data_IF_735981855594
#
_entry.id   IF_735981855594
#
_cell.length_a   1.000
_cell.length_b   1.000
_cell.length_c   1.000
_cell.angle_alpha   90.00
_cell.angle_beta   90.00
_cell.angle_gamma   90.00
#
_symmetry.space_group_name_H-M   'P 1'
#
loop_
_entity.id
_entity.type
_entity.pdbx_description
1 polymer ?
#
# COMPACT_ATOMS: atom_id res chain seq x y z
N UNK A 1 -28.99 -53.04 -26.52
CA UNK A 1 -30.00 -54.11 -26.10
C UNK A 1 -29.75 -55.45 -25.33
N UNK A 2 -29.87 -56.03 -24.52
CA UNK A 2 -29.34 -57.12 -23.54
C UNK A 2 -27.83 -57.29 -22.99
N UNK A 3 -27.59 -56.99 -21.71
CA UNK A 3 -27.45 -58.19 -20.84
C UNK A 3 -27.24 -59.12 -20.53
N UNK A 4 -25.87 -59.67 -19.78
CA UNK A 4 -25.28 -60.06 -18.87
C UNK A 4 -26.16 -61.71 -18.57
N UNK A 5 -24.82 -62.84 -18.35
CA UNK A 5 -25.25 -63.32 -16.47
C UNK A 5 -24.04 -64.30 -16.52
N UNK A 6 -23.48 -64.34 -15.19
CA UNK A 6 -22.92 -65.33 -14.55
C UNK A 6 -21.84 -65.87 -14.50
N UNK A 7 -20.66 -66.75 -13.59
CA UNK A 7 -20.75 -67.02 -12.73
C UNK A 7 -19.03 -67.22 -12.02
N UNK A 8 -19.13 -66.43 -10.40
CA UNK A 8 -18.74 -67.29 -9.12
C UNK A 8 -17.66 -67.37 -8.75
N UNK A 9 -17.18 -67.33 -7.88
CA UNK A 9 -15.97 -67.88 -6.97
C UNK A 9 -15.16 -67.42 -5.64
N UNK A 10 -15.50 -67.82 -4.55
CA UNK A 10 -15.27 -67.00 -3.17
C UNK A 10 -14.75 -68.45 -2.00
N UNK A 11 -14.36 -68.40 -1.26
CA UNK A 11 -13.12 -68.11 -0.53
C UNK A 11 -11.82 -68.53 -0.74
N UNK A 12 -11.82 -69.58 0.66
CA UNK A 12 -11.93 -68.88 1.88
C UNK A 12 -10.35 -68.94 2.88
N UNK A 13 -10.26 -68.83 4.41
CA UNK A 13 -9.74 -69.15 5.75
C UNK A 13 -8.08 -68.22 5.85
N UNK A 14 -7.65 -68.08 6.81
CA UNK A 14 -7.99 -68.08 8.02
C UNK A 14 -8.00 -67.44 9.44
N UNK A 15 -8.66 -67.45 10.49
CA UNK A 15 -8.62 -66.59 11.47
C UNK A 15 -8.54 -66.94 13.04
N UNK A 16 -8.61 -66.72 14.27
CA UNK A 16 -8.54 -65.28 14.54
C UNK A 16 -8.00 -65.49 16.54
N UNK A 17 -7.49 -64.56 17.47
CA UNK A 17 -7.22 -64.13 18.32
C UNK A 17 -7.52 -63.54 18.96
N UNK A 18 -8.15 -62.63 20.04
CA UNK A 18 -8.73 -62.79 21.02
C UNK A 18 -8.40 -62.74 22.75
N UNK A 19 -8.62 -61.33 22.79
CA UNK A 19 -9.11 -61.07 24.06
C UNK A 19 -8.71 -61.21 25.68
N UNK A 20 -8.27 -60.44 26.73
CA UNK A 20 -8.61 -60.71 27.78
C UNK A 20 -8.75 -59.51 28.46
N UNK A 21 -9.51 -58.98 29.84
CA UNK A 21 -9.86 -58.16 30.51
C UNK A 21 -8.52 -58.95 31.94
N UNK A 22 -8.21 -58.01 32.59
CA UNK A 22 -8.70 -56.63 33.72
C UNK A 22 -7.61 -55.64 34.53
N UNK A 23 -8.11 -55.13 35.23
CA UNK A 23 -7.73 -54.70 36.49
C UNK A 23 -6.60 -54.25 36.97
N UNK A 24 -6.60 -53.15 37.58
CA UNK A 24 -5.53 -52.34 38.30
C UNK A 24 -5.12 -50.55 38.58
N UNK A 25 -5.64 -50.49 40.03
CA UNK A 25 -5.74 -48.98 40.28
C UNK A 25 -4.47 -48.16 40.38
N UNK A 26 -4.59 -46.64 40.69
CA UNK A 26 -3.31 -45.54 40.75
C UNK A 26 -4.05 -44.36 40.21
N UNK A 27 -4.68 -43.56 40.31
CA UNK A 27 -4.51 -42.35 41.05
C UNK A 27 -3.02 -41.64 42.19
N UNK A 28 -3.28 -40.76 41.24
CA UNK A 28 -2.74 -39.19 41.95
C UNK A 28 -3.31 -38.19 41.66
N UNK A 29 -4.27 -37.35 42.06
CA UNK A 29 -4.88 -36.04 41.52
C UNK A 29 -4.58 -35.26 42.93
N UNK A 30 -4.30 -34.56 43.29
CA UNK A 30 -4.22 -33.01 44.40
C UNK A 30 -5.24 -32.52 44.44
N UNK A 31 -6.30 -32.44 45.69
CA UNK A 31 -7.47 -31.55 45.75
C UNK A 31 -6.76 -30.43 46.56
N UNK A 32 -7.62 -29.23 47.25
CA UNK A 32 -7.95 -28.37 47.84
C UNK A 32 -8.83 -27.69 47.49
N UNK A 33 -10.11 -27.93 48.45
CA UNK A 33 -10.81 -27.95 48.79
C UNK A 33 -11.70 -27.27 50.39
N UNK A 34 -11.84 -26.40 50.52
CA UNK A 34 -12.60 -26.40 52.10
C UNK A 34 -13.81 -24.99 51.84
N UNK A 35 -15.01 -25.25 51.64
CA UNK A 35 -15.95 -24.85 52.89
C UNK A 35 -15.60 -23.34 53.45
N UNK A 36 -16.65 -22.91 53.61
CA UNK A 36 -18.26 -23.33 54.20
C UNK A 36 -18.25 -22.98 55.68
N UNK A 37 -19.13 -22.93 56.13
CA UNK A 37 -20.59 -21.98 55.76
C UNK A 37 -20.73 -21.54 56.85
N UNK A 38 -22.07 -20.31 57.04
CA UNK A 38 -23.45 -20.33 57.91
C UNK A 38 -23.80 -19.00 57.65
N UNK A 39 -25.66 -19.65 57.91
CA UNK A 39 -26.44 -18.33 57.68
C UNK A 39 -26.83 -18.13 59.15
N UNK A 40 -27.23 -16.15 59.14
CA UNK A 40 -28.23 -16.12 59.67
C UNK A 40 -28.96 -14.89 59.68
N UNK A 41 -30.39 -15.55 59.33
CA UNK A 41 -31.82 -14.09 59.13
C UNK A 41 -31.97 -13.76 60.67
N UNK A 42 -32.20 -12.14 60.30
CA UNK A 42 -33.30 -11.75 61.31
C UNK A 42 -33.96 -10.62 60.63
N UNK A 43 -35.46 -10.36 60.84
CA UNK A 43 -36.22 -9.51 60.61
C UNK A 43 -36.04 -8.89 61.78
N UNK A 44 -36.62 -7.13 61.55
CA UNK A 44 -37.68 -6.34 61.95
C UNK A 44 -37.04 -5.17 61.49
N UNK A 45 -38.36 -3.98 61.68
CA UNK A 45 -39.38 -3.71 61.07
C UNK A 45 -39.56 -2.08 61.61
N UNK A 46 -40.58 -1.26 60.71
CA UNK A 46 -41.39 -0.40 61.48
C UNK A 46 -39.57 0.46 61.69
N UNK A 47 -39.87 2.28 62.29
CA UNK A 47 -41.05 3.01 62.06
C UNK A 47 -39.92 4.50 60.90
N UNK A 48 -40.61 5.67 60.70
CA UNK A 48 -42.15 5.75 60.74
C UNK A 48 -41.89 6.81 59.78
N UNK A 49 -43.37 7.54 59.20
CA UNK A 49 -43.30 8.33 58.74
C UNK A 49 -43.45 10.03 59.12
N UNK A 50 -43.96 10.73 59.03
CA UNK A 50 -44.82 11.94 57.96
C UNK A 50 -44.32 13.07 58.34
N UNK A 51 -44.49 13.99 57.11
CA UNK A 51 -45.33 14.83 56.71
C UNK A 51 -45.07 16.21 56.15
N UNK A 52 -45.42 15.78 54.52
CA UNK A 52 -46.17 16.88 54.11
C UNK A 52 -45.59 18.19 52.89
N UNK A 53 -45.28 18.43 52.36
CA UNK A 53 -45.88 19.43 51.03
C UNK A 53 -46.06 20.54 51.74
N UNK A 54 -45.67 21.93 50.48
CA UNK A 54 -46.50 21.62 48.98
C UNK A 54 -45.47 22.45 48.29
N UNK A 55 -45.19 22.15 46.86
CA UNK A 55 -45.57 23.33 45.46
C UNK A 55 -44.70 24.35 45.71
N UNK A 56 -43.92 24.92 44.66
CA UNK A 56 -44.42 24.80 43.58
C UNK A 56 -42.94 25.28 42.29
N UNK A 57 -43.30 25.46 41.10
CA UNK A 57 -42.17 25.06 39.96
C UNK A 57 -40.91 26.27 39.45
N UNK A 58 -39.72 25.65 39.43
CA UNK A 58 -38.88 26.66 38.39
C UNK A 58 -37.76 25.31 37.36
N UNK A 59 -38.43 24.73 36.94
CA UNK A 59 -37.69 23.81 35.85
C UNK A 59 -36.14 24.88 35.10
N UNK A 60 -35.15 24.25 35.32
CA UNK A 60 -34.34 24.83 34.19
C UNK A 60 -32.90 23.72 34.31
N UNK A 61 -32.90 22.43 33.40
CA UNK A 61 -32.28 21.44 33.40
C UNK A 61 -30.62 21.64 32.48
N UNK A 62 -29.63 22.00 33.30
CA UNK A 62 -28.31 22.63 33.23
C UNK A 62 -28.11 21.21 32.53
N UNK A 63 -27.90 21.45 30.70
CA UNK A 63 -27.63 20.94 30.09
C UNK A 63 -25.88 21.16 29.99
N UNK A 64 -25.25 20.25 30.89
CA UNK A 64 -23.65 20.29 30.36
C UNK A 64 -23.53 20.23 29.03
N UNK A 65 -23.57 21.20 28.26
CA UNK A 65 -22.84 21.37 26.57
C UNK A 65 -21.04 20.89 26.87
N UNK A 66 -20.88 19.22 27.71
CA UNK A 66 -19.62 18.74 27.26
C UNK A 66 -19.34 19.19 25.63
N UNK A 67 -18.18 19.80 25.29
CA UNK A 67 -17.99 20.11 23.63
C UNK A 67 -17.49 18.79 23.74
N UNK A 68 -18.51 17.52 23.18
CA UNK A 68 -18.21 16.21 22.83
C UNK A 68 -16.95 16.41 21.82
N UNK A 69 -16.00 15.23 22.27
CA UNK A 69 -14.60 15.24 21.45
C UNK A 69 -15.48 14.95 20.12
N UNK A 70 -15.31 15.20 19.20
CA UNK A 70 -15.78 14.50 17.47
C UNK A 70 -14.32 13.35 17.62
N UNK A 71 -15.42 12.06 18.08
CA UNK A 71 -14.40 10.41 17.58
C UNK A 71 -14.38 10.92 16.20
N UNK A 72 -12.96 9.96 15.86
CA UNK A 72 -13.04 10.07 14.40
C UNK A 72 -14.14 10.08 13.67
N UNK A 73 -14.74 10.16 12.27
CA UNK A 73 -15.95 9.38 12.13
C UNK A 73 -15.60 7.83 11.31
N UNK A 74 -15.89 6.61 12.09
CA UNK A 74 -15.73 5.49 12.30
C UNK A 74 -16.18 5.55 10.86
N UNK A 75 -15.58 4.21 9.64
CA UNK A 75 -15.94 3.90 8.55
C UNK A 75 -17.81 3.73 8.49
N UNK A 76 -17.89 4.81 7.92
CA UNK A 76 -20.19 4.24 8.02
C UNK A 76 -20.43 3.01 6.47
N UNK A 77 -20.01 1.70 7.10
CA UNK A 77 -20.33 0.91 5.97
C UNK A 77 -20.71 0.96 4.81
N UNK A 78 -19.35 0.27 4.54
CA UNK A 78 -19.62 -0.56 2.75
C UNK A 78 -20.03 -1.65 2.92
N UNK A 79 -21.43 -1.19 1.97
CA UNK A 79 -22.34 -1.91 1.90
C UNK A 79 -22.36 -1.98 0.31
N UNK A 80 -21.66 -3.36 -0.16
CA UNK A 80 -21.74 -3.73 -1.92
C UNK A 80 -20.65 -3.26 -3.07
N UNK A 81 -19.80 -2.64 -1.87
CA UNK A 81 -18.71 -2.91 -2.86
C UNK A 81 -17.80 -4.41 -2.78
N UNK A 82 -17.97 -5.48 -3.75
CA UNK A 82 -17.43 -7.02 -4.00
C UNK A 82 -15.97 -6.70 -3.95
N UNK A 83 -15.42 -7.52 -2.71
CA UNK A 83 -14.24 -7.41 -3.06
C UNK A 83 -13.15 -8.10 -4.47
N UNK A 84 -12.25 -7.19 -4.85
CA UNK A 84 -11.44 -8.20 -5.60
C UNK A 84 -10.68 -9.05 -5.43
N UNK A 85 -10.70 -10.03 -6.50
CA UNK A 85 -9.94 -11.60 -6.23
C UNK A 85 -8.38 -10.94 -6.42
N UNK A 86 -7.90 -11.41 -5.03
CA UNK A 86 -6.22 -11.32 -5.25
C UNK A 86 -5.41 -11.47 -6.86
N UNK A 87 -4.50 -11.31 -7.27
CA UNK A 87 -3.54 -11.64 -7.93
C UNK A 87 -2.63 -12.68 -7.42
N UNK A 88 -2.35 -13.54 -7.98
CA UNK A 88 -1.49 -14.40 -6.82
C UNK A 88 0.00 -14.30 -8.34
N UNK A 89 1.37 -14.47 -7.37
CA UNK A 89 2.32 -14.15 -7.79
C UNK A 89 2.61 -15.59 -8.09
N UNK A 90 2.28 -17.09 -7.87
CA UNK A 90 2.20 -18.47 -8.41
C UNK A 90 1.28 -19.12 -8.30
N UNK A 91 0.82 -20.18 -8.56
CA UNK A 91 -0.08 -21.20 -8.50
C UNK A 91 0.50 -22.31 -8.49
N UNK A 92 0.09 -23.04 -7.62
CA UNK A 92 0.51 -24.28 -6.97
C UNK A 92 0.25 -25.49 -8.62
N UNK A 93 0.88 -26.20 -8.39
CA UNK A 93 1.13 -28.08 -9.58
C UNK A 93 -0.30 -28.48 -9.72
N UNK A 94 -0.75 -28.80 -10.78
CA UNK A 94 -1.75 -29.31 -11.46
C UNK A 94 -3.11 -28.39 -11.33
N UNK A 95 -2.72 -27.63 -10.71
CA UNK A 95 -4.06 -26.44 -10.61
C UNK A 95 -4.63 -25.20 -12.13
N UNK A 96 -5.73 -25.33 -12.33
CA UNK A 96 -5.94 -24.84 -13.57
C UNK A 96 -5.35 -23.01 -13.22
N UNK A 97 -4.87 -22.37 -14.27
CA UNK A 97 -4.35 -20.82 -14.47
C UNK A 97 -5.78 -19.82 -13.56
N UNK A 98 -5.21 -19.15 -13.37
CA UNK A 98 -6.03 -18.14 -12.62
C UNK A 98 -7.56 -17.67 -13.47
N UNK A 99 -8.44 -18.00 -12.96
CA UNK A 99 -9.76 -17.51 -13.34
C UNK A 99 -9.74 -16.14 -14.04
N UNK A 100 -10.53 -15.98 -14.96
CA UNK A 100 -10.84 -14.31 -15.38
C UNK A 100 -11.84 -13.16 -14.26
N UNK A 101 -11.57 -12.15 -13.50
CA UNK A 101 -12.54 -11.66 -12.92
C UNK A 101 -13.56 -11.15 -13.90
N UNK A 102 -14.77 -11.21 -13.21
CA UNK A 102 -15.86 -10.20 -13.37
C UNK A 102 -16.00 -8.84 -12.49
N UNK A 103 -15.78 -8.71 -11.46
CA UNK A 103 -15.31 -7.89 -10.68
C UNK A 103 -14.90 -6.59 -11.52
N UNK A 104 -15.82 -5.21 -10.55
CA UNK A 104 -14.84 -4.18 -11.21
C UNK A 104 -15.03 -3.17 -10.02
N UNK A 105 -14.08 -2.29 -9.54
CA UNK A 105 -14.29 -0.95 -8.72
C UNK A 105 -14.90 -0.47 -9.72
N UNK A 106 -15.25 0.81 -9.10
CA UNK A 106 -15.92 2.37 -9.58
C UNK A 106 -15.71 3.51 -9.13
N UNK A 107 -14.35 2.63 -7.82
CA UNK A 107 -13.20 3.99 -6.99
C UNK A 107 -11.93 4.23 -8.18
N UNK A 108 -11.23 5.27 -8.31
CA UNK A 108 -10.36 5.36 -8.69
C UNK A 108 -9.08 4.39 -7.37
N UNK A 109 -8.21 4.05 -8.10
CA UNK A 109 -7.05 3.05 -7.35
C UNK A 109 -6.89 4.14 -6.48
N UNK A 110 -6.72 3.82 -5.17
CA UNK A 110 -5.83 4.76 -3.88
C UNK A 110 -4.31 5.54 -4.59
N UNK A 111 -3.54 4.33 -5.23
CA UNK A 111 -2.00 4.44 -5.49
C UNK A 111 -2.07 5.52 -6.73
N UNK A 112 -3.11 5.83 -7.45
CA UNK A 112 -3.68 6.68 -8.72
C UNK A 112 -3.37 8.11 -7.74
N UNK A 113 -4.04 8.14 -6.87
CA UNK A 113 -4.61 9.32 -6.30
C UNK A 113 -3.29 10.24 -5.32
N UNK A 114 -2.73 9.00 -4.72
CA UNK A 114 -1.72 9.27 -3.71
C UNK A 114 -0.35 9.59 -4.29
N UNK A 115 0.09 9.08 -5.55
CA UNK A 115 0.79 9.33 -6.75
C UNK A 115 0.69 10.42 -7.01
N UNK A 116 -0.45 11.19 -7.34
CA UNK A 116 -0.76 12.10 -8.65
C UNK A 116 -0.31 12.05 -9.87
N UNK A 117 -0.55 10.97 -10.30
CA UNK A 117 -0.53 10.06 -11.46
C UNK A 117 -1.41 11.44 -12.91
N UNK A 118 -2.34 11.45 -12.42
CA UNK A 118 -3.48 12.59 -13.18
C UNK A 118 -2.32 13.59 -13.57
N UNK A 119 -2.12 14.51 -12.56
CA UNK A 119 -0.34 15.81 -12.33
C UNK A 119 0.62 15.12 -13.29
N UNK A 120 1.04 13.95 -13.01
CA UNK A 120 2.07 13.75 -13.89
C UNK A 120 1.95 13.68 -15.13
N UNK A 121 0.88 13.23 -15.36
CA UNK A 121 0.49 12.84 -16.99
C UNK A 121 0.33 14.74 -17.64
N UNK A 122 0.21 15.36 -17.42
CA UNK A 122 0.51 17.18 -17.60
C UNK A 122 1.32 17.14 -18.21
N UNK A 123 2.80 16.88 -17.89
CA UNK A 123 4.33 16.86 -17.94
C UNK A 123 4.25 15.61 -19.13
N UNK A 124 4.53 14.41 -18.62
CA UNK A 124 4.59 13.36 -19.42
C UNK A 124 3.53 11.81 -19.47
N UNK A 125 3.75 11.39 -20.57
CA UNK A 125 2.90 10.13 -20.59
C UNK A 125 3.81 9.01 -20.83
N UNK A 126 5.00 8.81 -21.06
CA UNK A 126 5.75 7.63 -21.28
C UNK A 126 6.47 7.31 -22.73
N UNK A 127 5.74 8.55 -23.33
CA UNK A 127 5.65 7.89 -24.75
C UNK A 127 7.21 8.20 -25.31
N UNK A 128 7.79 7.16 -26.20
CA UNK A 128 8.59 6.69 -27.05
C UNK A 128 9.44 5.58 -25.87
N UNK A 129 9.53 5.18 -24.45
CA UNK A 129 10.03 4.71 -23.77
C UNK A 129 9.67 3.33 -23.98
N UNK A 130 10.86 2.01 -23.99
CA UNK A 130 10.80 0.89 -23.47
C UNK A 130 10.38 0.52 -22.52
N UNK A 131 9.91 -0.62 -21.73
CA UNK A 131 10.07 -1.06 -20.51
C UNK A 131 10.00 -2.69 -20.39
N UNK A 132 10.40 -3.16 -20.20
CA UNK A 132 10.28 -5.07 -20.22
C UNK A 132 10.00 -5.09 -18.72
N UNK A 133 8.87 -5.91 -18.91
CA UNK A 133 8.19 -6.69 -17.13
C UNK A 133 8.67 -8.07 -17.40
N UNK A 134 9.60 -8.44 -16.52
CA UNK A 134 10.08 -9.72 -16.11
C UNK A 134 9.32 -10.62 -15.40
N UNK A 135 8.42 -11.33 -15.75
CA UNK A 135 7.94 -12.27 -14.98
C UNK A 135 7.04 -13.67 -15.46
N UNK A 136 5.63 -13.49 -15.16
CA UNK A 136 4.95 -14.74 -15.53
C UNK A 136 4.69 -15.13 -16.94
N UNK A 137 4.49 -13.41 -18.02
CA UNK A 137 4.46 -13.44 -19.36
C UNK A 137 2.84 -12.30 -19.20
N UNK A 138 2.32 -12.00 -20.39
CA UNK A 138 0.64 -11.59 -20.22
C UNK A 138 0.23 -12.09 -21.25
N UNK A 139 -1.64 -11.85 -21.01
CA UNK A 139 -2.61 -12.08 -21.39
C UNK A 139 -2.92 -11.37 -22.82
N UNK A 140 -2.15 -10.70 -23.96
CA UNK A 140 -2.12 -9.86 -24.96
C UNK A 140 -3.41 -10.27 -25.69
N UNK A 141 -4.06 -11.26 -25.08
CA UNK A 141 -5.58 -11.54 -26.20
C UNK A 141 -6.50 -11.48 -25.64
N UNK A 142 -6.98 -11.16 -24.55
CA UNK A 142 -7.96 -11.52 -23.44
C UNK A 142 -8.22 -10.11 -22.75
N UNK A 143 -6.79 -9.18 -22.86
CA UNK A 143 -7.28 -8.00 -21.66
C UNK A 143 -7.07 -6.70 -22.54
N UNK A 144 -7.91 -5.81 -22.70
CA UNK A 144 -8.44 -5.09 -23.47
C UNK A 144 -7.23 -3.63 -22.58
N UNK A 145 -7.41 -3.68 -21.67
CA UNK A 145 -5.95 -2.58 -21.07
C UNK A 145 -4.54 -2.88 -21.64
N UNK A 146 -4.06 -3.76 -22.59
CA UNK A 146 -2.90 -4.33 -22.81
C UNK A 146 -2.65 -3.45 -24.55
N UNK A 147 -3.74 -3.44 -24.53
CA UNK A 147 -4.13 -3.30 -26.46
C UNK A 147 -3.05 -2.21 -26.92
N UNK A 148 -2.44 -2.58 -27.68
CA UNK A 148 -1.64 -1.43 -28.64
C UNK A 148 -0.43 -0.81 -27.84
N UNK A 149 -0.56 -1.20 -26.40
CA UNK A 149 0.72 -0.95 -25.34
C UNK A 149 1.67 -1.75 -24.41
N UNK A 150 1.00 -3.30 -24.73
CA UNK A 150 1.90 -4.64 -24.35
C UNK A 150 2.14 -5.35 -25.14
N UNK A 151 3.52 -5.73 -25.59
CA UNK A 151 3.38 -6.72 -26.84
C UNK A 151 4.68 -7.78 -26.05
N UNK A 152 4.34 -8.85 -26.82
CA UNK A 152 4.93 -10.40 -26.37
C UNK A 152 6.73 -10.44 -26.36
N UNK A 153 7.39 -10.30 -25.87
CA UNK A 153 8.60 -10.56 -25.63
C UNK A 153 9.06 -12.16 -25.74
N UNK A 154 10.06 -11.97 -25.37
CA UNK A 154 10.59 -13.80 -25.38
C UNK A 154 10.09 -14.60 -24.41
N UNK A 155 9.92 -16.08 -24.31
CA UNK A 155 9.64 -16.45 -23.51
C UNK A 155 10.98 -17.38 -23.05
N UNK A 156 11.28 -17.37 -22.56
CA UNK A 156 13.14 -17.97 -21.62
C UNK A 156 12.97 -19.63 -21.29
N UNK A 157 12.02 -19.57 -20.89
CA UNK A 157 11.72 -20.98 -20.41
C UNK A 157 11.56 -22.44 -21.61
N UNK A 158 10.36 -21.54 -21.87
CA UNK A 158 9.59 -22.77 -22.99
C UNK A 158 9.54 -22.42 -24.57
N UNK A 159 10.84 -20.91 -24.80
CA UNK A 159 10.83 -20.38 -25.77
C UNK A 159 9.42 -20.04 -26.73
N UNK A 160 10.04 -19.40 -27.95
CA UNK A 160 9.17 -18.33 -28.10
C UNK A 160 8.48 -16.80 -27.97
N UNK A 161 7.65 -16.35 -28.29
CA UNK A 161 6.65 -15.28 -27.84
C UNK A 161 5.96 -15.55 -26.91
N UNK A 162 5.74 -14.60 -25.93
CA UNK A 162 4.86 -14.34 -24.73
C UNK A 162 3.20 -14.02 -25.51
N UNK A 163 2.62 -14.40 -25.37
CA UNK A 163 0.96 -14.38 -25.73
C UNK A 163 0.15 -14.88 -24.38
N UNK A 164 0.18 -14.87 -23.55
CA UNK A 164 -0.89 -15.93 -22.30
C UNK A 164 -0.07 -15.46 -21.08
N UNK A 165 -0.86 -15.50 -19.93
CA UNK A 165 -0.41 -15.47 -18.88
C UNK A 165 -1.12 -16.76 -17.82
N UNK A 166 -0.69 -17.44 -17.30
CA UNK A 166 -1.66 -19.01 -16.76
C UNK A 166 -1.58 -17.98 -15.14
N UNK A 167 -0.73 -17.94 -14.38
CA UNK A 167 -0.62 -16.93 -13.00
C UNK A 167 -1.15 -15.62 -13.51
N UNK A 168 -1.14 -15.37 -14.33
CA UNK A 168 -1.68 -13.39 -14.22
C UNK A 168 -1.03 -12.17 -13.68
N UNK A 169 0.12 -12.83 -12.51
CA UNK A 169 0.87 -11.27 -12.06
C UNK A 169 1.80 -10.72 -13.14
N UNK A 170 1.79 -11.42 -14.28
CA UNK A 170 2.62 -10.19 -15.23
C UNK A 170 2.14 -9.57 -15.83
N UNK A 171 0.20 -9.91 -16.25
CA UNK A 171 -0.45 -8.94 -16.84
C UNK A 171 -0.85 -7.76 -16.19
N UNK A 172 -0.98 -8.18 -14.52
CA UNK A 172 -0.94 -7.25 -13.20
C UNK A 172 -0.50 -6.05 -13.09
N UNK A 173 1.46 -6.41 -13.20
CA UNK A 173 2.23 -5.53 -13.32
C UNK A 173 2.54 -4.46 -14.59
N UNK A 174 2.27 -5.05 -15.16
CA UNK A 174 2.12 -4.67 -17.18
C UNK A 174 1.33 -3.75 -17.57
N UNK A 175 0.25 -4.03 -16.93
CA UNK A 175 -1.18 -3.02 -16.84
C UNK A 175 -1.09 -1.93 -15.48
N UNK A 176 0.05 -2.21 -14.61
CA UNK A 176 0.59 -0.83 -13.68
C UNK A 176 1.02 -0.17 -14.28
N UNK A 177 2.43 -0.05 -15.54
CA UNK A 177 3.43 0.28 -15.87
C UNK A 177 2.70 0.97 -16.70
N UNK A 178 1.80 0.36 -18.09
CA UNK A 178 1.28 1.52 -19.20
C UNK A 178 0.10 0.43 -19.68
N UNK A 179 -0.86 0.17 -18.58
CA UNK A 179 -2.62 0.02 -18.82
C UNK A 179 -3.26 0.92 -19.74
N UNK A 180 -3.95 0.97 -20.59
CA UNK A 180 -4.62 1.55 -20.60
C UNK A 180 -6.32 2.20 -19.83
N UNK A 181 -6.76 3.00 -20.44
CA UNK A 181 -8.09 3.74 -19.03
C UNK A 181 -8.63 2.38 -18.98
N UNK A 182 -9.66 1.88 -17.73
CA UNK A 182 -10.78 1.16 -18.05
C UNK A 182 -12.00 1.67 -18.52
N UNK A 183 -12.70 0.70 -18.68
CA UNK A 183 -14.41 1.22 -18.69
C UNK A 183 -14.85 1.18 -17.23
N UNK A 184 -15.25 2.25 -17.15
CA UNK A 184 -16.05 2.97 -15.90
C UNK A 184 -15.12 3.38 -14.99
N UNK A 185 -13.66 3.38 -14.92
CA UNK A 185 -12.63 4.21 -14.09
C UNK A 185 -11.86 4.84 -15.51
N UNK A 186 -11.40 6.40 -14.77
CA UNK A 186 -10.67 7.04 -15.68
C UNK A 186 -9.22 6.79 -15.47
N UNK A 187 -8.62 5.24 -14.58
CA UNK A 187 -7.43 5.33 -14.11
C UNK A 187 -6.57 4.34 -15.32
N UNK A 188 -5.77 4.43 -15.39
CA UNK A 188 -4.33 3.67 -16.66
C UNK A 188 -3.57 3.24 -15.57
N UNK A 189 -2.80 2.57 -16.50
CA UNK A 189 -1.47 2.57 -15.80
C UNK A 189 -0.50 3.84 -15.50
N UNK A 190 0.59 3.34 -15.06
CA UNK A 190 1.44 4.64 -14.32
C UNK A 190 2.22 5.72 -15.88
N UNK A 191 2.80 4.99 -16.75
CA UNK A 191 3.28 5.69 -18.03
C UNK A 191 2.39 5.02 -19.32
N UNK A 192 1.35 5.51 -19.50
CA UNK A 192 -0.05 4.93 -20.66
C UNK A 192 0.38 5.22 -21.59
N UNK A 193 1.47 5.68 -22.25
CA UNK A 193 2.14 5.70 -23.54
C UNK A 193 3.79 5.06 -23.75
N UNK A 194 4.10 4.38 -22.58
CA UNK A 194 4.67 3.46 -22.62
C UNK A 194 4.61 2.19 -23.38
N UNK A 195 5.66 2.26 -24.26
CA UNK A 195 6.10 0.39 -24.67
C UNK A 195 6.40 -0.56 -23.69
N UNK A 196 5.66 -1.68 -23.06
CA UNK A 196 5.87 -2.54 -22.38
C UNK A 196 6.14 -3.92 -23.07
N UNK A 197 7.39 -4.85 -22.92
CA UNK A 197 7.88 -5.40 -23.25
C UNK A 197 7.79 -6.71 -22.15
N UNK A 198 6.63 -7.77 -22.45
CA UNK A 198 6.32 -8.86 -21.12
C UNK A 198 7.15 -9.88 -22.00
N UNK A 199 8.15 -9.96 -20.87
CA UNK A 199 9.17 -11.23 -20.84
C UNK A 199 8.78 -12.53 -19.81
N UNK A 200 8.47 -13.61 -20.42
CA UNK A 200 8.62 -14.89 -19.12
C UNK A 200 9.58 -15.85 -18.66
N UNK A 201 10.29 -15.64 -17.74
CA UNK A 201 11.28 -16.17 -16.75
C UNK A 201 11.13 -17.27 -16.10
N UNK A 202 9.36 -17.22 -15.97
CA UNK A 202 9.47 -18.43 -15.43
C UNK A 202 8.29 -19.65 -15.69
N UNK A 203 8.67 -20.64 -15.01
CA UNK A 203 7.69 -21.89 -15.30
C UNK A 203 6.42 -21.09 -15.45
N UNK A 204 5.21 -22.02 -15.92
CA UNK A 204 3.83 -21.95 -16.27
C UNK A 204 3.55 -21.79 -14.73
N UNK A 205 3.84 -21.93 -13.72
CA UNK A 205 3.42 -21.84 -12.19
C UNK A 205 3.95 -20.72 -11.94
N UNK A 206 4.89 -19.99 -12.17
CA UNK A 206 5.19 -18.28 -11.89
C UNK A 206 6.66 -18.77 -11.10
N UNK A 207 7.68 -20.42 -10.96
CA UNK A 207 8.63 -20.72 -10.33
C UNK A 207 9.81 -20.08 -11.27
N UNK A 208 10.69 -19.41 -10.48
CA UNK A 208 12.02 -18.89 -11.66
C UNK A 208 13.14 -19.78 -10.95
N UNK A 209 14.48 -19.38 -12.12
CA UNK A 209 15.81 -19.96 -11.58
C UNK A 209 16.65 -18.77 -11.87
N UNK A 210 18.12 -18.82 -10.72
CA UNK A 210 18.72 -17.66 -11.26
C UNK A 210 19.26 -17.24 -12.95
N UNK A 211 18.95 -19.01 -13.46
CA UNK A 211 19.38 -19.10 -15.12
C UNK A 211 18.16 -18.29 -15.86
N UNK A 212 17.08 -18.28 -15.51
CA UNK A 212 15.83 -18.38 -16.09
C UNK A 212 15.85 -16.76 -16.24
N UNK A 213 16.22 -15.92 -14.87
CA UNK A 213 16.12 -14.55 -14.85
C UNK A 213 17.12 -14.12 -15.63
N UNK A 214 18.37 -14.50 -15.24
CA UNK A 214 19.40 -14.03 -16.01
C UNK A 214 19.25 -13.92 -17.39
N UNK A 215 18.63 -15.27 -18.14
CA UNK A 215 18.13 -15.00 -19.67
C UNK A 215 17.21 -14.03 -19.74
N UNK A 216 16.23 -14.15 -18.87
CA UNK A 216 15.10 -13.16 -18.83
C UNK A 216 15.40 -11.48 -19.07
N UNK A 217 16.62 -11.10 -17.83
CA UNK A 217 17.54 -10.08 -18.40
C UNK A 217 17.95 -9.46 -19.65
N UNK A 218 19.10 -10.50 -20.03
CA UNK A 218 19.20 -10.81 -20.87
C UNK A 218 18.23 -10.26 -22.16
N UNK A 219 17.02 -10.96 -22.14
CA UNK A 219 16.14 -10.69 -23.31
C UNK A 219 15.15 -9.38 -23.21
N UNK A 220 15.18 -8.98 -22.09
CA UNK A 220 14.85 -7.63 -22.48
C UNK A 220 15.95 -6.40 -22.80
N UNK A 221 17.08 -6.47 -22.62
CA UNK A 221 18.25 -5.91 -22.87
C UNK A 221 18.32 -6.12 -24.38
N UNK A 222 18.01 -7.79 -24.93
CA UNK A 222 18.27 -7.50 -26.16
C UNK A 222 17.16 -6.63 -26.86
N UNK A 223 16.12 -7.06 -26.19
CA UNK A 223 14.60 -5.66 -26.88
C UNK A 223 14.94 -4.89 -26.88
N UNK A 224 15.83 -4.17 -26.45
CA UNK A 224 16.27 -2.80 -26.29
C UNK A 224 15.60 -2.25 -25.64
N UNK A 225 14.91 -3.10 -24.40
CA UNK A 225 14.38 -1.98 -23.08
C UNK A 225 15.08 -0.69 -22.19
N UNK A 226 14.78 0.39 -22.18
CA UNK A 226 15.45 0.99 -21.47
C UNK A 226 15.07 1.17 -19.98
N UNK A 227 14.04 0.83 -19.68
CA UNK A 227 13.76 -0.04 -18.24
C UNK A 227 13.66 -1.22 -18.20
N UNK A 228 13.93 -2.39 -17.05
CA UNK A 228 13.62 -3.43 -16.71
C UNK A 228 13.03 -3.33 -15.77
N UNK A 229 11.98 -3.62 -15.51
CA UNK A 229 11.39 -4.35 -13.84
C UNK A 229 11.39 -5.70 -14.01
N UNK A 230 11.79 -6.31 -13.15
CA UNK A 230 11.59 -7.55 -12.43
C UNK A 230 10.63 -8.12 -11.57
N UNK A 231 9.93 -9.01 -11.97
CA UNK A 231 8.72 -8.86 -10.68
C UNK A 231 8.82 -10.13 -10.11
N UNK A 232 10.15 -10.58 -9.48
CA UNK A 232 10.84 -11.68 -8.80
C UNK A 232 12.37 -11.45 -8.72
N UNK A 233 12.38 -12.31 -7.26
CA UNK A 233 13.61 -12.81 -6.35
C UNK A 233 14.26 -14.19 -6.44
N UNK A 234 15.47 -14.11 -6.70
CA UNK A 234 15.84 -15.43 -6.51
C UNK A 234 16.73 -15.75 -5.09
N UNK A 235 17.26 -16.04 -4.40
CA UNK A 235 18.34 -16.39 -3.36
C UNK A 235 19.81 -16.68 -3.74
N UNK A 236 19.79 -16.56 -4.73
CA UNK A 236 21.35 -16.71 -5.00
C UNK A 236 21.87 -15.75 -6.38
N UNK A 237 22.94 -15.20 -6.63
CA UNK A 237 23.40 -14.88 -7.81
C UNK A 237 24.67 -15.23 -8.19
N UNK A 238 24.37 -16.22 -9.20
CA UNK A 238 25.34 -16.90 -9.73
C UNK A 238 26.31 -15.95 -10.84
N UNK A 239 27.48 -15.95 -11.39
CA UNK A 239 27.82 -15.13 -12.24
C UNK A 239 27.27 -15.20 -13.70
N UNK A 240 26.24 -15.67 -13.88
CA UNK A 240 25.41 -15.29 -14.64
C UNK A 240 24.59 -14.67 -14.64
N UNK A 241 23.48 -14.09 -13.70
CA UNK A 241 23.14 -13.48 -13.09
C UNK A 241 23.85 -11.76 -13.11
N UNK A 242 24.97 -11.98 -12.81
CA UNK A 242 25.70 -10.41 -12.43
C UNK A 242 26.02 -10.29 -13.31
N UNK A 243 26.38 -11.18 -14.43
CA UNK A 243 26.37 -10.59 -15.79
C UNK A 243 25.59 -9.99 -16.67
N UNK A 244 24.50 -10.84 -16.62
CA UNK A 244 23.18 -10.02 -16.65
C UNK A 244 23.01 -8.64 -16.79
N UNK A 245 22.73 -8.05 -15.01
CA UNK A 245 22.24 -6.93 -14.24
C UNK A 245 23.40 -6.27 -15.32
N UNK A 246 24.79 -6.52 -14.96
CA UNK A 246 25.66 -5.40 -15.26
C UNK A 246 25.78 -5.43 -17.26
N UNK A 247 25.37 -6.70 -18.22
CA UNK A 247 24.81 -6.10 -19.11
C UNK A 247 23.74 -5.19 -19.91
N UNK A 248 22.95 -5.53 -18.76
CA UNK A 248 21.51 -4.18 -18.78
C UNK A 248 22.20 -2.78 -18.88
N UNK A 249 22.56 -2.81 -17.45
CA UNK A 249 23.56 -1.61 -17.21
C UNK A 249 24.35 -1.14 -18.21
N UNK A 250 25.24 -1.57 -18.28
CA UNK A 250 26.46 -1.15 -19.64
C UNK A 250 25.38 -0.58 -21.04
N UNK A 251 24.31 -1.63 -21.42
CA UNK A 251 23.63 -0.45 -23.01
C UNK A 251 22.58 0.52 -22.21
N UNK A 252 22.57 1.03 -20.74
CA UNK A 252 22.46 1.94 -20.38
C UNK A 252 20.50 2.35 -20.07
N UNK A 253 20.28 0.80 -19.41
CA UNK A 253 19.05 -0.01 -19.13
C UNK A 253 19.14 0.37 -17.43
N UNK A 254 17.79 0.86 -16.90
CA UNK A 254 17.85 0.90 -15.24
C UNK A 254 16.74 -0.21 -15.34
N UNK A 255 17.88 -0.87 -14.08
CA UNK A 255 17.07 -2.55 -13.80
C UNK A 255 15.85 -1.92 -12.50
N UNK A 256 14.63 -2.11 -12.38
CA UNK A 256 14.25 -1.96 -10.90
C UNK A 256 13.55 -3.39 -10.31
N UNK A 257 13.95 -4.04 -9.32
CA UNK A 257 13.73 -5.31 -8.33
C UNK A 257 13.11 -5.04 -7.21
N UNK A 258 12.35 -6.16 -6.88
CA UNK A 258 11.93 -5.88 -5.33
C UNK A 258 13.15 -6.22 -4.17
N UNK A 259 13.14 -5.39 -3.12
CA UNK A 259 13.99 -5.72 -2.07
C UNK A 259 13.86 -6.35 -1.30
N UNK A 260 12.61 -7.15 -1.24
CA UNK A 260 12.72 -9.17 -0.66
C UNK A 260 12.16 -9.87 -1.39
N UNK A 261 11.81 -10.92 -1.13
CA UNK A 261 11.71 -11.89 -1.96
C UNK A 261 10.43 -12.97 -1.74
N UNK A 262 9.36 -12.03 -1.30
CA UNK A 262 8.24 -12.54 -0.57
C UNK A 262 6.92 -12.93 -1.40
N UNK A 263 7.18 -12.59 -2.68
CA UNK A 263 6.61 -13.21 -3.40
C UNK A 263 6.74 -14.54 -3.92
N UNK A 264 8.04 -15.34 -3.74
CA UNK A 264 8.34 -16.53 -3.86
C UNK A 264 7.84 -18.05 -2.73
N UNK A 265 7.51 -16.70 -1.86
CA UNK A 265 6.89 -17.52 -0.83
C UNK A 265 5.38 -18.45 -0.36
N UNK A 266 5.51 -18.03 -1.62
CA UNK A 266 3.99 -18.91 -1.81
C UNK A 266 3.47 -20.03 -2.82
N UNK A 267 4.63 -20.99 -2.86
CA UNK A 267 5.53 -21.85 -3.54
C UNK A 267 6.04 -23.05 -1.74
N UNK A 268 6.12 -24.30 -2.29
CA UNK A 268 6.31 -25.28 -1.24
C UNK A 268 8.32 -25.14 -0.88
N UNK A 269 8.83 -23.79 -1.31
CA UNK A 269 10.04 -23.67 -0.72
C UNK A 269 9.96 -21.82 0.45
N UNK A 270 8.95 -21.75 0.99
CA UNK A 270 8.87 -20.52 1.85
C UNK A 270 9.57 -20.74 2.80
N UNK A 271 10.92 -21.40 3.71
CA UNK A 271 11.21 -21.34 4.55
C UNK A 271 12.79 -20.66 4.30
N UNK A 272 13.42 -20.04 3.24
CA UNK A 272 14.33 -19.69 2.78
C UNK A 272 14.88 -18.62 2.64
N UNK A 273 13.89 -17.71 1.74
CA UNK A 273 13.79 -16.79 1.24
C UNK A 273 13.66 -15.26 1.77
N UNK A 274 13.03 -15.56 3.26
CA UNK A 274 12.51 -13.93 4.09
C UNK A 274 13.63 -13.84 4.37
N UNK A 275 14.79 -14.13 4.74
CA UNK A 275 15.68 -14.09 5.44
C UNK A 275 17.32 -13.82 4.72
N UNK A 276 17.29 -13.60 3.47
CA UNK A 276 18.67 -13.62 2.35
C UNK A 276 18.40 -12.46 1.85
N UNK A 277 19.11 -12.35 1.18
CA UNK A 277 19.37 -10.69 0.09
C UNK A 277 18.50 -11.24 -1.06
N UNK A 278 17.71 -10.34 -1.68
CA UNK A 278 17.05 -10.97 -2.78
C UNK A 278 17.78 -10.62 -4.12
N UNK A 279 17.81 -11.11 -4.57
CA UNK A 279 18.64 -10.87 -6.22
C UNK A 279 17.28 -10.78 -7.26
N UNK A 280 17.59 -10.13 -8.42
CA UNK A 280 18.88 -9.18 -8.39
C UNK A 280 19.14 -7.56 -7.17
N UNK A 281 17.85 -7.73 -6.43
CA UNK A 281 17.90 -5.84 -6.05
C UNK A 281 19.06 -5.76 -4.98
N UNK A 282 19.88 -7.16 -4.77
CA UNK A 282 21.11 -7.04 -4.03
C UNK A 282 22.70 -6.65 -4.84
N UNK A 283 22.14 -6.44 -6.03
CA UNK A 283 23.12 -6.17 -6.78
C UNK A 283 23.71 -4.92 -6.76
N UNK A 284 25.16 -4.13 -7.25
CA UNK A 284 25.21 -2.86 -7.18
C UNK A 284 24.26 -2.11 -8.66
N UNK A 285 23.79 -1.26 -8.30
CA UNK A 285 23.22 -0.55 -9.50
C UNK A 285 22.34 -0.69 -9.93
N UNK A 286 21.34 -1.78 -9.14
CA UNK A 286 19.80 -2.22 -9.19
C UNK A 286 19.22 -1.08 -8.14
N UNK A 287 18.24 -0.84 -8.73
CA UNK A 287 16.97 0.24 -8.27
C UNK A 287 16.17 -0.93 -7.25
N UNK A 288 16.79 -1.53 -5.58
CA UNK A 288 15.44 -1.81 -5.07
C UNK A 288 14.39 -1.16 -4.68
N UNK A 289 13.39 -1.53 -4.99
CA UNK A 289 11.85 -0.95 -4.19
C UNK A 289 11.03 -2.18 -2.95
N UNK A 290 10.63 -1.55 -2.32
CA UNK A 290 10.19 -1.27 -0.66
C UNK A 290 8.28 -0.68 -1.49
N UNK A 291 7.25 -2.04 -0.25
CA UNK A 291 6.21 -1.54 -0.86
C UNK A 291 5.83 -0.61 0.33
N UNK A 292 4.54 -0.11 0.19
CA UNK A 292 3.67 0.78 1.13
C UNK A 292 2.14 0.56 1.01
N UNK A 293 1.61 0.92 1.98
CA UNK A 293 0.52 0.84 2.11
C UNK A 293 -0.50 2.43 1.83
N UNK A 294 -1.81 2.05 1.83
CA UNK A 294 -2.61 3.31 1.53
C UNK A 294 -2.33 4.69 2.36
N UNK A 295 -1.91 4.57 3.37
CA UNK A 295 -1.80 5.88 4.93
C UNK A 295 0.06 6.07 4.21
N UNK A 296 0.92 5.38 3.46
CA UNK A 296 2.13 5.32 2.86
C UNK A 296 3.35 5.11 4.41
N UNK A 297 1.74 3.52 5.10
CA UNK A 297 3.07 3.13 6.14
C UNK A 297 3.98 1.91 5.38
N UNK A 298 4.98 1.57 5.66
CA UNK A 298 6.23 0.64 5.03
C UNK A 298 5.09 -1.09 5.66
N UNK A 299 5.02 -2.05 3.95
CA UNK A 299 4.70 -2.74 4.41
C UNK A 299 5.73 -3.76 5.72
N UNK A 300 4.57 -4.20 6.32
CA UNK A 300 5.88 -4.55 7.92
C UNK A 300 6.19 -5.69 7.96
N UNK A 301 7.72 -5.55 7.98
CA UNK A 301 8.48 -6.59 8.26
C UNK A 301 7.84 -7.93 8.49
N UNK A 302 8.14 -9.05 7.30
CA UNK A 302 8.03 -9.77 7.74
C UNK A 302 8.58 -10.82 8.80
N UNK A 303 7.73 -11.83 9.15
CA UNK A 303 8.57 -12.42 10.64
C UNK A 303 9.55 -12.67 10.51
N UNK A 304 10.84 -12.45 10.42
CA UNK A 304 12.29 -12.87 9.54
C UNK A 304 13.26 -11.91 10.12
N UNK A 305 14.35 -12.78 10.78
CA UNK A 305 15.24 -11.69 11.48
C UNK A 305 16.24 -11.81 10.33
N UNK A 306 15.81 -11.00 8.86
CA UNK A 306 16.32 -11.62 7.93
C UNK A 306 17.25 -10.20 7.45
N UNK A 307 18.45 -10.56 6.51
CA UNK A 307 18.80 -9.26 5.77
C UNK A 307 18.18 -8.87 4.48
N UNK A 308 17.12 -8.30 4.23
CA UNK A 308 16.36 -7.66 3.14
C UNK A 308 17.24 -7.01 2.42
N UNK A 309 17.65 -7.18 1.60
CA UNK A 309 18.41 -5.82 0.11
C UNK A 309 17.60 -4.44 0.92
N UNK A 310 18.53 -3.39 1.08
CA UNK A 310 18.15 -2.29 1.47
C UNK A 310 17.55 -2.09 0.78
N UNK A 311 16.36 -1.22 0.94
CA UNK A 311 15.43 -0.42 -0.52
C UNK A 311 16.17 0.70 -0.46
N UNK A 312 16.22 1.35 -1.59
CA UNK A 312 16.58 2.56 -2.65
C UNK A 312 15.39 3.80 -2.02
N UNK A 313 14.06 2.98 -2.41
CA UNK A 313 12.90 3.85 -2.69
C UNK A 313 11.56 2.71 -2.57
N UNK A 314 10.40 3.37 -2.55
CA UNK A 314 9.40 2.75 -2.10
C UNK A 314 8.65 3.41 -2.84
N UNK A 315 6.72 3.11 -2.92
CA UNK A 315 5.62 2.74 -3.96
C UNK A 315 4.54 1.85 -3.35
N UNK A 316 3.63 2.72 -3.63
CA UNK A 316 2.66 1.67 -3.56
C UNK A 316 2.66 0.56 -4.06
N UNK A 317 2.34 -0.76 -3.00
CA UNK A 317 2.31 -2.69 -2.87
C UNK A 317 1.55 -2.76 -2.25
N UNK A 318 -0.01 -2.39 -1.20
CA UNK A 318 -0.44 -2.57 -0.46
C UNK A 318 -1.95 -2.79 -1.11
N UNK A 319 -2.79 -3.59 -1.51
CA UNK A 319 -4.48 -3.46 -1.77
C UNK A 319 -4.39 -2.29 -2.94
N UNK A 320 -3.92 -2.81 -3.87
CA UNK A 320 -3.50 -2.10 -5.53
C UNK A 320 -4.38 -2.15 -6.35
N UNK A 321 -4.90 -2.24 -6.77
CA UNK A 321 -6.01 -2.42 -8.55
C UNK A 321 -5.45 -2.47 -9.38
N UNK A 322 -5.63 -3.42 -10.28
CA UNK A 322 -5.13 -3.28 -11.63
C UNK A 322 -5.71 -4.71 -12.77
N UNK A 323 -5.69 -4.03 -13.89
CA UNK A 323 -6.20 -5.26 -14.58
C UNK A 323 -5.53 -6.85 -14.33
N UNK A 324 -6.25 -7.88 -14.43
CA UNK A 324 -5.59 -9.32 -14.74
C UNK A 324 -5.62 -10.46 -16.03
N UNK A 325 -5.86 -11.31 -15.86
CA UNK A 325 -5.64 -12.39 -16.96
C UNK A 325 -7.25 -12.57 -17.26
N UNK A 326 -7.50 -12.93 -18.36
CA UNK A 326 -9.01 -13.39 -18.78
C UNK A 326 -10.04 -12.65 -18.75
N UNK A 327 -9.78 -11.36 -19.06
CA UNK A 327 -11.15 -10.43 -19.44
C UNK A 327 -10.83 -8.72 -18.92
N UNK A 328 -11.53 -8.03 -18.81
CA UNK A 328 -11.91 -6.49 -18.38
C UNK A 328 -12.40 -6.38 -16.98
N UNK A 329 -12.38 -7.50 -15.91
CA UNK A 329 -12.49 -7.55 -14.52
C UNK A 329 -11.22 -7.05 -13.77
N UNK A 330 -10.91 -6.59 -12.83
CA UNK A 330 -9.83 -6.01 -11.87
C UNK A 330 -9.69 -7.22 -10.57
N UNK A 331 -8.57 -7.14 -10.50
CA UNK A 331 -7.99 -7.83 -9.10
C UNK A 331 -6.66 -6.47 -8.55
N UNK A 332 -6.81 -7.35 -7.45
CA UNK A 332 -6.07 -6.71 -6.24
C UNK A 332 -5.00 -7.31 -5.97
N UNK A 333 -3.30 -6.49 -6.04
CA UNK A 333 -2.01 -7.09 -5.52
C UNK A 333 -1.65 -6.56 -4.01
N UNK A 334 -0.39 -6.84 -4.20
CA UNK A 334 0.11 -6.74 -3.01
C UNK A 334 1.87 -7.21 -3.28
N UNK A 335 2.52 -6.55 -3.20
CA UNK A 335 4.17 -7.17 -2.96
C UNK A 335 5.09 -5.92 -3.55
N UNK A 336 6.66 -5.95 -2.90
CA UNK A 336 7.51 -5.15 -3.66
C UNK A 336 7.66 -4.92 -4.58
N UNK A 337 7.30 -6.30 -5.89
CA UNK A 337 7.14 -5.97 -7.36
C UNK A 337 6.14 -5.06 -7.69
N UNK A 338 4.86 -5.31 -7.06
CA UNK A 338 4.31 -4.18 -7.47
C UNK A 338 4.47 -2.75 -7.42
N UNK A 339 5.06 -2.38 -6.20
CA UNK A 339 5.73 -1.30 -6.04
C UNK A 339 6.89 -1.08 -6.98
N UNK A 340 7.59 -2.01 -7.54
CA UNK A 340 8.37 -1.82 -8.26
C UNK A 340 7.93 -1.69 -9.83
N UNK A 341 6.74 -1.93 -10.28
CA UNK A 341 5.82 -1.60 -11.38
C UNK A 341 5.70 -0.33 -11.45
N UNK A 342 5.03 0.43 -10.26
CA UNK A 342 5.28 1.80 -10.06
C UNK A 342 6.01 2.87 -10.14
N UNK A 343 7.45 2.62 -9.33
CA UNK A 343 8.63 2.67 -10.20
C UNK A 343 9.38 2.67 -11.10
N UNK A 344 8.81 1.76 -12.13
CA UNK A 344 9.09 1.56 -13.55
C UNK A 344 8.45 2.33 -14.56
N UNK A 345 6.99 2.58 -14.24
CA UNK A 345 6.29 3.59 -14.73
C UNK A 345 7.17 4.46 -14.41
N UNK A 346 7.50 5.35 -13.60
CA UNK A 346 7.34 6.73 -13.14
C UNK A 346 8.79 6.73 -13.63
N UNK A 347 9.97 5.75 -13.73
CA UNK A 347 11.21 5.87 -14.63
C UNK A 347 11.07 6.05 -16.26
N UNK A 348 9.56 5.49 -16.51
CA UNK A 348 9.87 5.72 -17.82
C UNK A 348 8.58 7.10 -18.18
N UNK A 349 7.76 7.71 -17.10
CA UNK A 349 7.83 9.17 -17.50
C UNK A 349 8.91 10.34 -17.59
N UNK A 350 10.08 9.81 -16.79
CA UNK A 350 11.11 11.00 -16.39
C UNK A 350 11.90 10.50 -17.54
N UNK A 351 12.02 9.44 -18.32
CA UNK A 351 12.98 9.44 -19.12
C UNK A 351 12.26 10.01 -20.61
N UNK A 352 10.63 9.92 -21.10
CA UNK A 352 10.29 10.57 -21.80
C UNK A 352 9.96 12.23 -21.72
N UNK A 353 10.45 12.77 -20.49
CA UNK A 353 10.52 14.27 -20.15
C UNK A 353 11.83 14.70 -20.48
N UNK A 354 12.54 13.81 -19.91
CA UNK A 354 14.20 14.08 -20.32
C UNK A 354 14.90 13.12 -20.84
N UNK A 355 14.89 13.08 -22.35
CA UNK A 355 15.24 11.56 -22.75
C UNK A 355 17.00 11.94 -22.84
N UNK A 356 17.39 12.78 -22.08
CA UNK A 356 19.08 12.82 -22.56
C UNK A 356 19.93 12.15 -21.22
N UNK A 357 18.83 11.85 -19.76
CA UNK A 357 19.90 11.32 -18.75
C UNK A 357 19.55 9.82 -19.18
N UNK A 358 21.06 9.55 -18.49
CA UNK A 358 21.44 8.19 -18.29
C UNK A 358 20.64 7.05 -17.36
N UNK A 359 20.51 5.78 -17.02
CA UNK A 359 19.98 5.07 -16.30
C UNK A 359 20.31 5.86 -14.56
N UNK A 360 21.48 5.66 -14.45
CA UNK A 360 22.06 6.50 -13.36
C UNK A 360 21.64 7.87 -12.79
N UNK A 361 21.34 8.54 -13.86
CA UNK A 361 20.99 9.92 -13.46
C UNK A 361 19.35 9.90 -13.23
N UNK A 362 18.65 8.85 -14.08
CA UNK A 362 17.09 8.75 -13.82
C UNK A 362 16.56 7.78 -12.58
N UNK A 363 17.62 7.06 -11.97
CA UNK A 363 17.65 6.72 -10.42
C UNK A 363 17.78 7.56 -9.33
N UNK A 364 19.24 8.80 -9.58
CA UNK A 364 19.31 9.59 -8.98
C UNK A 364 18.35 10.35 -8.81
N UNK A 365 17.39 10.73 -9.64
CA UNK A 365 16.82 11.84 -9.79
C UNK A 365 15.46 11.13 -9.33
N UNK A 366 14.91 9.77 -9.24
CA UNK A 366 14.11 9.04 -8.52
C UNK A 366 13.72 9.46 -7.01
N UNK A 367 15.14 8.69 -6.61
CA UNK A 367 15.82 9.11 -5.11
C UNK A 367 16.05 10.46 -4.40
N UNK A 368 16.44 11.33 -4.90
CA UNK A 368 16.41 12.94 -4.84
C UNK A 368 15.06 13.25 -4.55
N UNK A 369 14.11 12.97 -5.41
CA UNK A 369 12.83 13.71 -5.30
C UNK A 369 12.06 13.27 -4.80
N UNK A 370 12.20 11.68 -4.34
CA UNK A 370 11.30 11.12 -3.20
C UNK A 370 10.39 11.72 -1.86
N UNK A 371 9.29 11.86 -1.50
CA UNK A 371 8.68 12.15 -0.64
C UNK A 371 8.83 10.78 0.66
N UNK A 372 8.87 12.11 1.96
CA UNK A 372 9.24 11.61 3.11
C UNK A 372 10.20 11.03 3.49
N UNK A 373 11.73 11.30 2.66
CA UNK A 373 13.23 11.17 2.53
C UNK A 373 13.16 12.07 4.34
N UNK A 374 13.41 10.88 4.89
CA UNK A 374 13.61 11.85 6.62
C UNK A 374 14.95 11.71 6.86
N UNK A 375 15.74 13.20 6.54
CA UNK A 375 16.94 12.97 6.90
C UNK A 375 18.10 12.59 5.89
N UNK A 376 19.50 12.40 6.46
CA UNK A 376 20.29 11.77 5.86
C UNK A 376 20.67 10.62 5.77
N UNK A 377 19.76 10.06 6.44
CA UNK A 377 20.39 8.35 6.31
C UNK A 377 18.93 7.97 6.11
N UNK A 378 18.69 6.95 5.12
CA UNK A 378 17.47 6.04 4.23
C UNK A 378 16.84 5.00 5.63
N UNK A 379 15.52 5.44 5.76
CA UNK A 379 14.91 3.97 6.42
C UNK A 379 15.29 2.94 6.20
N UNK A 380 15.81 1.64 7.28
CA UNK A 380 15.50 0.46 6.48
C UNK A 380 14.96 -0.22 5.75
N UNK A 381 13.47 0.25 5.95
CA UNK A 381 12.20 -0.02 5.14
C UNK A 381 11.28 0.83 4.08
N UNK A 382 11.78 1.39 3.89
CA UNK A 382 11.19 2.25 2.56
C UNK A 382 12.41 3.13 2.01
N UNK A 383 13.31 3.30 2.40
CA UNK A 383 14.99 3.64 1.57
C UNK A 383 14.64 5.47 1.76
N UNK A 384 15.26 5.93 0.64
CA UNK A 384 15.00 7.66 0.71
C UNK A 384 13.36 7.83 0.55
N UNK A 385 12.51 7.10 0.47
CA UNK A 385 11.24 7.32 0.72
C UNK A 385 10.64 6.89 -0.50
N UNK A 386 9.25 7.73 -1.07
CA UNK A 386 7.67 7.26 -1.77
C UNK A 386 8.53 7.95 -2.45
N UNK A 387 8.37 7.15 -4.28
CA UNK A 387 8.60 7.96 -5.48
C UNK A 387 7.35 9.00 -5.55
N UNK A 388 7.88 10.08 -5.79
CA UNK A 388 6.90 11.50 -5.92
C UNK A 388 6.74 11.11 -7.81
N UNK A 389 5.87 11.21 -8.36
CA UNK A 389 5.83 11.56 -9.97
C UNK A 389 6.21 12.52 -10.91
N UNK A 390 5.06 13.36 -9.72
CA UNK A 390 4.95 15.04 -9.98
C UNK A 390 6.24 15.73 -9.82
N UNK A 391 7.09 15.60 -8.38
CA UNK A 391 8.57 16.06 -7.99
C UNK A 391 9.48 15.69 -9.35
N UNK A 392 9.41 14.44 -9.23
CA UNK A 392 10.52 13.42 -10.50
C UNK A 392 10.26 14.43 -11.64
N UNK A 393 9.09 14.64 -12.86
CA UNK A 393 9.16 15.47 -13.48
C UNK A 393 10.00 16.67 -13.20
N UNK A 394 9.07 17.22 -12.52
CA UNK A 394 9.27 18.58 -12.07
C UNK A 394 10.68 19.11 -11.51
N UNK A 395 10.90 18.75 -10.84
CA UNK A 395 12.41 19.38 -10.29
C UNK A 395 13.25 19.76 -11.13
N UNK A 396 14.15 20.74 -10.55
CA UNK A 396 15.23 21.29 -11.44
C UNK A 396 16.41 20.78 -10.04
N UNK A 397 17.18 19.60 -10.97
CA UNK A 397 18.15 19.03 -10.33
C UNK A 397 19.69 20.13 -10.27
N UNK A 398 20.25 20.79 -9.72
CA UNK A 398 21.50 21.53 -10.28
C UNK A 398 22.66 20.65 -11.01
N UNK A 399 22.67 19.88 -10.60
CA UNK A 399 24.02 18.27 -11.48
C UNK A 399 23.69 18.28 -12.65
N UNK A 400 22.18 18.37 -13.25
CA UNK A 400 21.67 17.61 -14.15
C UNK A 400 21.68 18.95 -15.42
N UNK A 401 22.14 20.09 -15.07
CA UNK A 401 21.74 21.26 -16.17
C UNK A 401 23.66 21.25 -17.07
N UNK A 402 23.71 21.09 -18.19
CA UNK A 402 24.75 21.29 -18.51
C UNK A 402 25.95 22.24 -18.32
N UNK A 403 27.01 21.76 -17.84
CA UNK A 403 27.94 22.55 -17.35
C UNK A 403 28.54 23.52 -18.01
N UNK A 404 28.19 24.84 -17.92
CA UNK A 404 29.01 26.30 -18.71
C UNK A 404 30.27 25.78 -17.96
N UNK A 405 31.23 25.92 -18.66
CA UNK A 405 32.70 26.64 -18.11
C UNK A 405 32.90 27.19 -17.28
N UNK A 406 32.49 26.71 -15.54
CA UNK A 406 32.58 27.84 -14.68
C UNK A 406 34.01 29.08 -14.78
N UNK A 407 32.78 30.08 -14.88
CA UNK A 407 33.53 31.61 -14.16
C UNK A 407 33.19 31.64 -12.68
N UNK A 408 34.34 31.10 -12.03
CA UNK A 408 33.96 31.13 -10.44
C UNK A 408 33.30 32.27 -9.81
N UNK A 409 31.78 32.09 -9.57
CA UNK A 409 31.09 32.45 -8.72
C UNK A 409 30.62 32.03 -7.75
N UNK A 410 31.00 31.33 -6.27
CA UNK A 410 30.59 31.30 -5.54
C UNK A 410 28.66 31.46 -5.29
N UNK A 411 27.98 30.56 -5.78
CA UNK A 411 26.49 30.71 -5.79
C UNK A 411 26.21 30.83 -4.35
N UNK A 412 25.53 31.84 -3.52
CA UNK A 412 25.06 32.03 -2.14
C UNK A 412 23.52 30.88 -2.26
N UNK A 413 23.04 30.07 -1.09
CA UNK A 413 22.64 29.32 -1.33
C UNK A 413 20.87 29.97 -1.39
N UNK A 414 20.21 29.14 -2.18
CA UNK A 414 18.85 29.58 -2.28
C UNK A 414 18.19 30.06 -1.48
N UNK A 415 17.03 30.83 -1.03
CA UNK A 415 16.36 30.92 0.56
C UNK A 415 15.06 30.23 -0.40
N UNK A 416 15.14 29.51 0.57
CA UNK A 416 14.16 28.41 0.41
C UNK A 416 12.59 29.31 1.32
N UNK A 417 11.85 29.57 0.01
CA UNK A 417 10.35 30.04 0.57
C UNK A 417 9.74 29.17 1.63
N UNK A 418 9.26 29.52 3.08
CA UNK A 418 8.82 28.83 3.74
C UNK A 418 7.53 28.11 2.86
N UNK A 419 7.41 27.13 3.33
CA UNK A 419 5.93 26.28 2.93
C UNK A 419 4.96 26.35 3.92
N UNK A 420 4.42 27.34 3.81
CA UNK A 420 3.31 27.83 5.06
C UNK A 420 2.68 29.12 4.10
N UNK A 421 1.69 28.64 3.50
CA UNK A 421 0.49 30.44 3.01
C UNK A 421 -0.07 30.87 4.62
N UNK A 422 0.72 31.81 4.90
CA UNK A 422 -0.08 32.32 6.08
C UNK A 422 -1.60 32.30 6.45
N UNK A 423 -2.30 32.77 5.25
CA UNK A 423 -3.78 32.76 4.77
C UNK A 423 -4.58 31.47 5.38
N UNK A 424 -3.73 30.48 5.63
CA UNK A 424 -4.49 29.02 5.91
C UNK A 424 -4.61 29.25 7.35
N UNK A 425 -3.52 29.49 8.18
CA UNK A 425 -3.55 29.53 9.57
C UNK A 425 -4.05 30.88 9.77
N UNK A 426 -4.09 32.22 9.18
CA UNK A 426 -4.57 33.53 9.69
C UNK A 426 -6.98 33.13 9.24
N UNK A 427 -6.80 32.58 8.05
CA UNK A 427 -8.24 32.24 8.07
C UNK A 427 -8.63 31.61 9.57
N UNK A 428 -8.01 29.86 10.23
CA UNK A 428 -8.31 29.16 11.06
C UNK A 428 -8.31 30.24 12.33
N UNK A 429 -7.30 31.37 13.04
CA UNK A 429 -7.42 32.03 14.17
C UNK A 429 -8.40 33.22 13.71
N UNK A 430 -8.58 33.74 12.59
CA UNK A 430 -9.98 34.50 12.62
C UNK A 430 -11.38 34.05 12.91
N UNK A 431 -11.50 32.57 12.43
CA UNK A 431 -12.68 31.24 12.52
C UNK A 431 -12.68 31.56 13.96
N UNK A 432 -12.14 30.66 14.66
CA UNK A 432 -11.81 30.21 16.17
C UNK A 432 -11.97 31.88 16.39
N UNK A 433 -11.05 32.94 16.72
CA UNK A 433 -11.28 34.14 17.48
C UNK A 433 -12.92 35.06 17.07
N UNK A 434 -13.49 35.17 16.87
CA UNK A 434 -14.67 35.08 15.77
C UNK A 434 -16.30 34.16 16.47
N UNK A 435 -15.76 32.99 16.85
CA UNK A 435 -16.59 32.27 17.40
C UNK A 435 -16.32 32.66 18.74
N UNK A 436 -15.03 32.63 19.94
CA UNK A 436 -14.68 33.32 20.82
C UNK A 436 -15.55 34.41 21.54
N UNK A 437 -15.46 35.47 20.24
CA UNK A 437 -16.00 37.03 20.89
C UNK A 437 -17.55 36.58 20.57
N UNK A 438 -17.98 35.87 19.59
CA UNK A 438 -19.29 36.06 19.96
C UNK A 438 -20.31 35.23 21.30
N UNK A 439 -19.05 34.28 21.54
CA UNK A 439 -19.66 33.81 22.90
C UNK A 439 -19.57 34.18 24.20
N UNK A 440 -18.45 35.10 24.15
CA UNK A 440 -18.45 35.88 25.17
C UNK A 440 -19.52 37.15 25.30
N UNK A 441 -19.84 37.82 23.77
CA UNK A 441 -20.67 38.86 23.87
C UNK A 441 -21.77 38.32 24.31
N UNK A 442 -22.76 37.29 24.00
CA UNK A 442 -23.82 36.26 24.09
C UNK A 442 -24.15 36.24 25.82
N UNK A 443 -22.72 35.88 26.87
CA UNK A 443 -22.68 35.35 28.19
C UNK A 443 -22.85 36.87 28.79
N UNK A 444 -22.23 37.90 28.11
CA UNK A 444 -22.42 39.15 28.60
C UNK A 444 -23.89 39.67 28.13
N UNK A 445 -24.47 40.21 27.13
CA UNK A 445 -24.96 40.01 27.16
C UNK A 445 -26.69 39.24 28.03
N UNK A 446 -26.14 38.04 28.51
CA UNK A 446 -27.35 37.37 28.89
C UNK A 446 -27.01 37.92 30.15
N UNK A 447 -26.06 38.06 31.22
CA UNK A 447 -26.05 38.71 32.03
C UNK A 447 -26.00 40.61 32.39
N UNK A 448 -25.97 41.23 31.49
CA UNK A 448 -26.40 42.61 31.82
C UNK A 448 -28.13 42.81 31.15
N UNK A 449 -28.42 42.02 30.71
CA UNK A 449 -29.86 42.53 29.42
C UNK A 449 -31.07 41.96 31.20
N UNK A 450 -30.92 40.85 31.72
CA UNK A 450 -31.90 41.14 32.85
C UNK A 450 -31.36 41.84 33.99
N UNK A 451 -30.11 42.55 34.76
CA UNK A 451 -29.90 43.26 35.42
C UNK A 451 -30.23 44.61 35.20
N UNK A 452 -30.27 45.23 34.03
CA UNK A 452 -30.49 46.60 33.72
C UNK A 452 -32.01 46.65 33.07
N UNK A 453 -32.75 45.70 32.99
CA UNK A 453 -34.13 45.50 32.82
C UNK A 453 -34.62 45.65 34.42
N UNK A 454 -34.13 45.12 35.46
CA UNK A 454 -34.22 44.78 36.97
C UNK A 454 -34.45 46.45 37.30
N UNK A 455 -32.98 46.86 36.90
CA UNK A 455 -33.18 48.44 37.57
C UNK A 455 -33.63 49.68 36.55
N UNK A 456 -34.39 49.24 35.59
CA UNK A 456 -35.00 50.15 34.99
C UNK A 456 -34.12 50.70 33.79
N UNK A 457 -32.96 50.32 33.72
CA UNK A 457 -31.61 51.46 33.33
C UNK A 457 -31.36 52.68 33.37
N UNK A 458 -31.71 52.37 34.94
CA UNK A 458 -31.22 53.90 35.51
C UNK A 458 -29.74 53.79 36.21
N UNK A 459 -29.29 54.69 35.51
CA UNK A 459 -27.96 55.06 36.10
C UNK A 459 -27.85 55.32 37.56
N UNK A 460 -27.09 54.76 38.11
CA UNK A 460 -26.72 54.24 39.83
C UNK A 460 -26.52 55.61 40.54
N UNK A 461 -26.73 56.31 41.06
CA UNK A 461 -26.56 57.84 41.80
C UNK A 461 -25.28 57.41 42.52
N UNK A 462 -24.31 58.30 41.95
CA UNK A 462 -22.71 58.19 42.64
C UNK A 462 -22.93 58.76 43.99
N UNK A 463 -22.35 57.63 44.88
CA UNK A 463 -21.79 58.69 46.28
C UNK A 463 -20.72 59.65 45.96
N UNK A 464 -21.30 60.91 46.39
CA UNK A 464 -20.20 62.02 46.55
C UNK A 464 -19.35 61.89 47.74
N UNK A 465 -18.06 62.23 47.59
CA UNK A 465 -17.21 61.99 48.71
C UNK A 465 -18.05 62.72 49.74
N UNK A 466 -17.84 62.14 50.88
CA UNK A 466 -18.30 62.63 52.32
C UNK A 466 -17.08 63.54 52.76
N UNK A 467 -17.54 64.85 52.80
CA UNK A 467 -16.86 66.01 53.38
C UNK A 467 -16.74 65.59 54.75
N UNK A 468 -16.02 65.46 55.65
CA UNK A 468 -15.52 65.93 56.49
C UNK A 468 -15.00 66.75 57.52
N UNK A 469 -16.33 67.90 57.95
CA UNK A 469 -16.25 69.10 58.86
C UNK A 469 -17.06 69.19 59.56
N UNK A 470 -16.34 69.52 61.01
CA UNK A 470 -16.89 70.04 62.43
C UNK A 470 -16.58 69.07 63.56
#
# INVERSE_FOLDING_TARGET
>A
MAIMPVAAGRPPWWSAFRRRRSTGSGAFRGRYRWCGERRYHRRMRSSRSSVSRALGPAALAALLLIPGTAAPAGAAGDADSPSLPGIPATVADGRPCTPGSAKKSAQVPWAQSFLGIDRAWELSRGAGVKVAVIGTGADLRRVPALDGRVTGGPDVVAGGTVRDDCVGYGTFLAGIVAGGQQQGLEAAGVAPEAEVIAVRATSKQGATTPEALAKGIRAATGSGAQIIHVALSVPSAPKQLKDAVLAAQKAGALVVAPASAREWESGAGASQAENGPAYPAALPGVLAVSSVGPGGEPEAPGTGKGRRSQPRLSAPGVSVTGPGPGGRGQFTGRGDAVAGAFVAGTAALVLSYHPRLTAEQVAHRLESTAYGAVGDTPDPRIGLGIVDPVRALSAVLPEERPQSPSGTRKAAAPAVPPLDPPEARNRALAVAGGAAGVTVLVAFLAFVLPRGRRRGWRAGRAGGPVTETG
#
